data_IF_306289898689
#
_entry.id   IF_306289898689
#
_cell.length_a   1.000
_cell.length_b   1.000
_cell.length_c   1.000
_cell.angle_alpha   90.00
_cell.angle_beta   90.00
_cell.angle_gamma   90.00
#
_symmetry.space_group_name_H-M   'P 1'
#
loop_
_entity.id
_entity.type
_entity.pdbx_description
1 polymer ?
#
# COMPACT_ATOMS: atom_id res chain seq x y z
N UNK A 1 -10.57 -5.09 -18.23
CA UNK A 1 -10.17 -3.93 -16.96
C UNK A 1 -9.59 -5.40 -16.28
N UNK A 2 -8.96 -5.43 -15.75
CA UNK A 2 -8.86 -6.31 -14.89
C UNK A 2 -8.37 -5.93 -13.96
N UNK A 3 -8.92 -7.28 -12.83
CA UNK A 3 -8.53 -7.17 -11.50
C UNK A 3 -8.33 -8.01 -11.17
N UNK A 4 -7.15 -8.45 -9.86
CA UNK A 4 -6.81 -9.28 -9.64
C UNK A 4 -7.23 -9.57 -7.55
N UNK A 5 -7.60 -10.53 -7.43
CA UNK A 5 -8.37 -10.46 -5.98
C UNK A 5 -7.55 -11.72 -5.18
N UNK A 6 -6.92 -11.36 -4.01
CA UNK A 6 -6.46 -11.98 -3.08
C UNK A 6 -7.54 -12.35 -2.01
N UNK A 7 -7.72 -13.36 -1.55
CA UNK A 7 -8.62 -13.69 -0.55
C UNK A 7 -7.82 -13.68 0.44
N UNK A 8 -7.73 -12.99 1.86
CA UNK A 8 -6.96 -13.07 3.03
C UNK A 8 -7.45 -14.37 3.96
N UNK A 9 -8.51 -14.74 3.75
CA UNK A 9 -9.31 -15.94 4.38
C UNK A 9 -8.66 -17.36 4.46
N UNK A 10 -8.54 -17.37 2.79
CA UNK A 10 -7.83 -18.36 2.18
C UNK A 10 -6.53 -18.87 3.25
N UNK A 11 -6.82 -20.19 3.35
CA UNK A 11 -5.09 -20.94 4.09
C UNK A 11 -4.62 -20.49 5.40
N UNK A 12 -5.64 -19.14 5.80
CA UNK A 12 -5.27 -18.60 7.32
C UNK A 12 -6.03 -19.21 8.41
N UNK A 13 -5.62 -19.94 9.13
CA UNK A 13 -5.87 -19.77 10.74
C UNK A 13 -5.60 -18.85 11.63
N UNK A 14 -5.62 -17.99 12.23
CA UNK A 14 -4.92 -16.93 12.82
C UNK A 14 -5.34 -17.57 14.03
N UNK A 15 -4.38 -17.74 15.16
CA UNK A 15 -4.36 -18.41 16.98
C UNK A 15 -5.39 -19.70 16.69
N UNK A 16 -5.04 -20.89 15.49
CA UNK A 16 -5.73 -21.75 15.37
C UNK A 16 -7.19 -21.58 15.22
N UNK A 17 -8.32 -20.54 14.86
CA UNK A 17 -9.28 -20.29 14.45
C UNK A 17 -9.73 -19.79 13.25
N UNK A 18 -10.86 -20.02 12.70
CA UNK A 18 -10.98 -19.69 11.32
C UNK A 18 -11.52 -18.38 11.52
N UNK A 19 -11.24 -17.25 10.66
CA UNK A 19 -11.58 -15.98 10.85
C UNK A 19 -12.91 -15.71 10.42
N UNK A 20 -13.78 -14.84 11.13
CA UNK A 20 -15.54 -14.81 11.04
C UNK A 20 -15.61 -13.55 10.01
N UNK A 21 -15.06 -12.70 9.65
CA UNK A 21 -15.31 -12.15 8.84
C UNK A 21 -14.43 -12.15 7.29
N UNK A 22 -14.95 -12.35 6.37
CA UNK A 22 -13.87 -12.66 5.30
C UNK A 22 -13.45 -10.82 4.55
N UNK A 23 -12.26 -11.53 4.25
CA UNK A 23 -11.82 -10.22 4.02
C UNK A 23 -10.68 -10.20 2.00
N UNK A 24 -10.67 -9.20 1.38
CA UNK A 24 -10.21 -9.37 -0.08
C UNK A 24 -9.78 -7.85 -0.07
N UNK A 25 -8.49 -8.37 -0.71
CA UNK A 25 -7.61 -7.45 -1.71
C UNK A 25 -7.88 -7.43 -2.78
N UNK A 26 -8.65 -6.52 -3.43
CA UNK A 26 -8.63 -6.04 -5.07
C UNK A 26 -7.46 -5.30 -5.19
N UNK A 27 -6.75 -5.51 -5.99
CA UNK A 27 -5.65 -4.69 -6.60
C UNK A 27 -5.99 -4.32 -8.07
N UNK A 28 -6.03 -3.61 -8.87
CA UNK A 28 -6.49 -2.91 -10.50
C UNK A 28 -4.72 -3.40 -10.69
N UNK A 29 -5.01 -4.26 -12.26
CA UNK A 29 -4.14 -4.76 -13.11
C UNK A 29 -3.97 -3.60 -14.33
N UNK A 30 -4.48 -2.40 -14.44
CA UNK A 30 -4.70 -1.49 -15.66
C UNK A 30 -3.54 -1.60 -15.32
N UNK A 31 -2.18 -1.61 -16.49
CA UNK A 31 -0.90 -1.49 -16.44
C UNK A 31 -0.75 0.34 -15.98
N UNK A 32 0.30 0.45 -15.11
CA UNK A 32 1.18 1.33 -15.39
C UNK A 32 1.08 2.42 -16.58
N UNK A 33 1.41 2.18 -17.32
CA UNK A 33 1.20 3.04 -18.50
C UNK A 33 -0.13 2.67 -18.87
N UNK A 34 -1.08 3.00 -19.39
CA UNK A 34 -2.25 3.17 -21.01
C UNK A 34 -1.02 3.21 -22.33
N UNK A 35 -0.42 2.09 -22.74
CA UNK A 35 -0.17 2.19 -24.33
C UNK A 35 0.43 1.01 -24.44
N UNK A 36 1.86 0.33 -23.17
CA UNK A 36 2.65 -1.37 -23.77
C UNK A 36 2.58 -1.78 -21.97
N UNK A 37 1.71 -2.84 -22.17
CA UNK A 37 1.94 -4.12 -21.41
C UNK A 37 0.27 -4.82 -20.94
N UNK A 38 0.24 -5.97 -21.80
CA UNK A 38 -1.19 -6.40 -21.36
C UNK A 38 -0.64 -7.92 -20.28
N UNK A 39 -0.80 -7.51 -18.83
CA UNK A 39 -0.69 -8.83 -17.83
C UNK A 39 -1.67 -9.67 -18.07
N UNK A 40 -1.02 -10.88 -18.07
CA UNK A 40 -2.09 -12.09 -18.40
C UNK A 40 -2.78 -12.46 -16.98
N UNK A 41 -4.41 -12.71 -17.02
CA UNK A 41 -4.83 -12.87 -16.11
C UNK A 41 -4.16 -14.64 -15.34
N UNK A 42 -4.30 -14.44 -13.95
CA UNK A 42 -3.62 -15.56 -13.60
C UNK A 42 -5.00 -16.76 -12.80
N UNK A 43 -5.23 -17.77 -14.08
CA UNK A 43 -6.78 -18.29 -13.41
C UNK A 43 -7.01 -18.76 -12.10
N UNK A 44 -5.76 -19.20 -11.31
CA UNK A 44 -6.05 -19.13 -9.74
C UNK A 44 -6.33 -17.87 -8.59
N UNK A 45 -7.18 -16.85 -9.52
CA UNK A 45 -6.99 -15.81 -8.46
C UNK A 45 -8.67 -15.34 -8.47
N UNK A 46 -9.01 -15.11 -7.34
CA UNK A 46 -10.95 -14.67 -7.29
C UNK A 46 -11.12 -13.77 -8.30
N UNK A 47 -12.59 -13.30 -9.00
CA UNK A 47 -12.68 -12.55 -9.83
C UNK A 47 -13.40 -11.46 -9.28
N UNK A 48 -13.48 -10.46 -9.60
CA UNK A 48 -15.08 -9.88 -9.30
C UNK A 48 -16.05 -10.17 -9.17
N UNK A 49 -16.30 -11.45 -9.66
CA UNK A 49 -18.04 -12.09 -9.74
C UNK A 49 -18.04 -12.52 -8.66
N UNK A 50 -16.75 -13.36 -7.94
CA UNK A 50 -16.62 -14.20 -7.08
C UNK A 50 -16.87 -13.13 -5.70
N UNK A 51 -16.11 -11.78 -5.86
CA UNK A 51 -16.23 -11.12 -4.74
C UNK A 51 -18.06 -10.53 -4.57
N UNK A 52 -18.57 -10.53 -6.14
CA UNK A 52 -19.91 -10.10 -5.90
C UNK A 52 -21.03 -11.30 -5.53
N UNK A 53 -20.70 -12.35 -5.69
CA UNK A 53 -21.83 -13.46 -5.57
C UNK A 53 -21.69 -13.53 -3.52
N UNK A 54 -19.67 -13.84 -3.13
CA UNK A 54 -19.54 -13.90 -1.79
C UNK A 54 -20.62 -12.82 -0.94
N UNK A 55 -20.89 -11.35 -1.07
CA UNK A 55 -21.18 -10.55 -1.08
C UNK A 55 -23.04 -10.48 -0.92
N UNK A 56 -23.76 -11.21 -2.17
CA UNK A 56 -24.71 -11.53 -2.29
C UNK A 56 -25.18 -13.11 -1.36
N UNK A 57 -24.65 -14.10 -1.44
CA UNK A 57 -24.95 -15.02 -0.82
C UNK A 57 -24.67 -14.77 0.84
N UNK A 58 -23.67 -13.88 1.11
CA UNK A 58 -23.38 -12.77 2.90
C UNK A 58 -24.94 -12.60 2.95
N UNK A 59 -25.38 -11.74 2.43
CA UNK A 59 -27.05 -10.66 2.40
C UNK A 59 -27.88 -11.87 2.26
N UNK A 60 -27.67 -13.30 1.98
CA UNK A 60 -29.03 -13.83 1.99
C UNK A 60 -28.97 -14.39 3.40
N UNK A 61 -28.23 -14.35 4.08
CA UNK A 61 -28.14 -15.34 5.16
C UNK A 61 -28.39 -14.79 6.39
N UNK A 62 -28.21 -12.98 6.14
CA UNK A 62 -28.29 -11.94 7.09
C UNK A 62 -29.00 -10.97 6.83
N UNK A 63 -30.65 -10.85 7.40
CA UNK A 63 -31.16 -9.73 7.18
C UNK A 63 -31.28 -8.39 8.52
N UNK A 64 -30.41 -8.62 8.98
CA UNK A 64 -29.94 -7.38 10.11
C UNK A 64 -28.62 -6.70 9.47
N UNK A 65 -28.78 -5.79 8.19
CA UNK A 65 -27.41 -5.13 7.76
C UNK A 65 -26.54 -5.39 7.24
N UNK A 66 -26.33 -5.94 6.13
CA UNK A 66 -25.24 -6.31 5.94
C UNK A 66 -24.17 -4.67 5.78
N UNK A 67 -23.10 -4.26 6.29
CA UNK A 67 -22.25 -3.31 6.45
C UNK A 67 -20.91 -3.44 5.42
N UNK A 68 -20.33 -2.34 4.76
CA UNK A 68 -19.31 -3.00 3.90
C UNK A 68 -18.34 -1.81 4.49
N UNK A 69 -17.02 -1.93 4.52
CA UNK A 69 -15.98 -2.06 5.45
C UNK A 69 -14.86 -1.69 3.88
N UNK A 70 -14.80 -0.68 3.29
CA UNK A 70 -13.83 -0.50 2.42
C UNK A 70 -12.65 0.44 2.57
N UNK A 71 -11.65 -0.19 2.48
CA UNK A 71 -10.17 0.60 2.80
C UNK A 71 -9.17 0.72 1.04
N UNK A 72 -9.32 2.22 0.73
CA UNK A 72 -9.41 2.33 -0.11
C UNK A 72 -8.11 3.33 -0.69
N UNK A 73 -6.30 2.52 -0.55
CA UNK A 73 -5.28 3.36 -1.24
C UNK A 73 -5.04 3.66 -2.48
N UNK A 74 -4.60 4.86 -2.75
CA UNK A 74 -4.67 5.78 -4.03
C UNK A 74 -3.21 5.95 -4.63
N UNK A 75 -2.14 5.33 -4.39
CA UNK A 75 -0.74 5.36 -4.40
C UNK A 75 0.32 4.16 -4.71
N UNK A 76 1.01 4.04 -5.78
CA UNK A 76 1.57 2.74 -5.19
C UNK A 76 3.15 2.67 -4.47
N UNK A 77 2.97 3.40 -3.36
CA UNK A 77 3.90 3.68 -2.50
C UNK A 77 4.14 2.63 -1.80
N UNK A 78 3.72 1.03 -1.91
CA UNK A 78 3.54 0.02 -1.52
C UNK A 78 4.75 -1.40 -1.74
N UNK A 79 4.86 -1.07 -2.67
CA UNK A 79 6.22 -2.46 -3.55
C UNK A 79 7.59 -2.16 -3.24
N UNK A 80 8.63 -2.51 -2.78
CA UNK A 80 9.60 -2.74 -2.89
C UNK A 80 10.19 -3.49 -3.84
N UNK A 81 10.70 -2.70 -4.65
CA UNK A 81 11.53 -3.30 -6.03
C UNK A 81 13.03 -4.40 -5.51
N UNK A 82 13.32 -5.06 -6.00
CA UNK A 82 14.16 -6.17 -5.28
C UNK A 82 15.19 -6.69 -7.14
N UNK A 83 16.47 -6.39 -7.28
CA UNK A 83 17.28 -6.91 -7.77
C UNK A 83 17.20 -8.75 -7.82
N UNK A 84 16.76 -9.41 -8.74
CA UNK A 84 16.99 -10.84 -8.86
C UNK A 84 17.32 -11.53 -10.40
N UNK A 85 18.87 -11.87 -10.54
CA UNK A 85 19.47 -12.09 -11.52
C UNK A 85 19.51 -10.99 -12.66
N UNK A 86 19.50 -10.17 -11.98
CA UNK A 86 19.68 -8.47 -12.91
C UNK A 86 18.65 -7.89 -13.54
N UNK A 87 17.28 -8.46 -12.74
CA UNK A 87 15.96 -7.57 -13.19
C UNK A 87 15.36 -7.36 -12.08
N UNK A 88 14.58 -6.32 -12.23
CA UNK A 88 14.16 -5.55 -11.49
C UNK A 88 13.00 -6.66 -11.16
N UNK A 89 12.22 -6.86 -10.14
CA UNK A 89 11.12 -7.87 -9.71
C UNK A 89 10.77 -7.30 -8.71
N UNK A 90 9.15 -6.96 -8.29
CA UNK A 90 8.41 -7.17 -7.32
C UNK A 90 9.10 -8.09 -5.81
N UNK A 91 9.08 -6.84 -5.32
CA UNK A 91 9.83 -7.47 -3.45
C UNK A 91 8.00 -7.88 -2.71
N UNK A 92 8.64 -7.27 -1.92
CA UNK A 92 7.28 -7.23 -1.10
C UNK A 92 6.01 -5.99 -1.09
N UNK A 93 5.11 -6.41 -0.81
CA UNK A 93 3.77 -5.04 -0.93
C UNK A 93 3.03 -5.16 0.65
N UNK A 94 3.97 -3.97 1.01
CA UNK A 94 4.07 -3.51 2.38
C UNK A 94 1.98 -2.64 2.28
N UNK A 95 1.62 -2.80 1.18
CA UNK A 95 0.14 -2.32 1.36
C UNK A 95 -0.66 -3.35 1.40
N UNK A 96 -0.51 -4.52 0.93
CA UNK A 96 -1.17 -6.32 0.96
C UNK A 96 -1.10 -6.55 2.62
N UNK A 97 0.35 -6.32 2.87
CA UNK A 97 0.23 -6.07 4.41
C UNK A 97 -0.36 -5.63 5.24
N UNK A 98 -0.35 -4.36 5.14
CA UNK A 98 -1.33 -3.35 6.30
C UNK A 98 -2.62 -3.32 6.24
N UNK A 99 -3.20 -3.94 4.90
CA UNK A 99 -4.45 -4.38 4.93
C UNK A 99 -4.67 -5.85 5.27
N UNK A 100 -4.02 -6.82 5.49
CA UNK A 100 -4.26 -7.95 5.86
C UNK A 100 -4.00 -7.95 7.50
N UNK A 101 -3.31 -6.81 7.97
CA UNK A 101 -2.64 -6.20 9.30
C UNK A 101 -4.49 -5.71 10.04
N UNK A 102 -5.14 -4.92 9.44
CA UNK A 102 -5.81 -4.17 9.54
C UNK A 102 -7.25 -5.07 9.88
N UNK A 103 -7.31 -6.12 8.74
CA UNK A 103 -8.28 -7.09 8.43
C UNK A 103 -8.22 -8.11 9.63
N UNK A 104 -6.98 -8.88 10.10
CA UNK A 104 -6.96 -9.58 11.54
C UNK A 104 -7.27 -8.96 12.83
N UNK A 105 -7.01 -7.56 12.54
CA UNK A 105 -7.39 -6.55 13.59
C UNK A 105 -9.12 -6.48 14.05
N UNK A 106 -9.53 -6.02 12.43
CA UNK A 106 -11.12 -6.30 13.09
C UNK A 106 -11.79 -7.57 13.17
N UNK A 107 -10.91 -8.78 12.94
CA UNK A 107 -11.56 -10.38 13.54
C UNK A 107 -11.60 -10.11 14.57
N UNK A 108 -10.41 -9.86 15.33
CA UNK A 108 -9.52 -10.40 16.63
C UNK A 108 -9.81 -9.37 17.71
N UNK A 109 -9.66 -8.10 17.69
CA UNK A 109 -9.78 -6.86 18.88
C UNK A 109 -11.02 -6.03 18.53
N UNK A 110 -11.70 -6.13 17.35
CA UNK A 110 -12.82 -5.13 17.52
C UNK A 110 -14.21 -6.42 17.47
N UNK A 111 -14.70 -6.41 18.84
CA UNK A 111 -15.88 -7.03 18.90
C UNK A 111 -16.80 -6.63 18.38
N UNK A 112 -16.78 -5.23 18.28
CA UNK A 112 -18.52 -4.72 17.39
C UNK A 112 -18.66 -5.05 16.17
N UNK A 113 -17.49 -5.52 15.39
CA UNK A 113 -17.24 -5.72 14.28
C UNK A 113 -17.18 -7.45 13.80
N UNK A 114 -16.60 -7.68 14.92
CA UNK A 114 -16.24 -9.58 15.24
C UNK A 114 -17.23 -10.24 15.58
N UNK A 115 -18.37 -9.58 16.06
CA UNK A 115 -19.39 -10.34 16.50
C UNK A 115 -20.54 -10.57 15.44
N UNK A 116 -20.49 -9.19 14.47
CA UNK A 116 -21.55 -9.51 13.14
C UNK A 116 -20.99 -10.19 11.94
N UNK A 117 -20.93 -11.53 12.06
CA UNK A 117 -20.68 -12.46 11.22
C UNK A 117 -20.72 -12.39 9.70
N UNK A 118 -22.42 -12.13 9.49
CA UNK A 118 -22.29 -12.28 8.57
C UNK A 118 -22.99 -10.76 8.04
N UNK A 119 -22.86 -10.20 8.31
CA UNK A 119 -23.36 -8.43 8.34
C UNK A 119 -22.21 -7.63 8.16
N UNK A 120 -20.62 -8.22 7.48
CA UNK A 120 -19.58 -7.44 6.98
C UNK A 120 -18.34 -8.01 6.28
N UNK A 121 -17.89 -7.37 5.26
CA UNK A 121 -16.91 -7.41 4.69
C UNK A 121 -16.14 -6.44 4.39
N UNK A 122 -14.46 -7.17 4.81
CA UNK A 122 -13.28 -6.05 4.49
C UNK A 122 -12.81 -6.31 3.44
N UNK A 123 -13.16 -4.94 2.35
CA UNK A 123 -12.11 -4.57 0.95
C UNK A 123 -11.16 -4.13 0.76
N UNK A 124 -9.87 -4.40 1.01
CA UNK A 124 -9.12 -3.41 0.24
C UNK A 124 -8.92 -3.18 -0.77
N UNK A 125 -9.03 -1.77 -1.36
CA UNK A 125 -8.67 -1.97 -2.91
C UNK A 125 -7.97 -0.45 -3.20
N UNK A 126 -6.53 -1.76 -3.92
CA UNK A 126 -5.87 -0.46 -4.53
C UNK A 126 -5.24 0.07 -5.92
N UNK A 127 -5.65 0.85 -6.24
CA UNK A 127 -5.22 1.60 -7.68
C UNK A 127 -3.84 2.08 -8.01
N UNK A 128 -3.19 1.29 -9.25
CA UNK A 128 -1.96 1.31 -9.46
C UNK A 128 -1.72 2.85 -9.73
N UNK A 129 -1.32 3.45 -9.44
CA UNK A 129 -1.08 5.50 -9.85
C UNK A 129 0.58 5.25 -9.15
N UNK A 130 1.43 5.52 -10.60
CA UNK A 130 2.81 5.54 -10.51
C UNK A 130 3.26 6.18 -9.36
N UNK A 131 3.87 5.67 -8.99
CA UNK A 131 5.13 5.08 -7.68
C UNK A 131 6.38 6.39 -8.00
N UNK A 132 6.12 7.62 -7.64
CA UNK A 132 7.42 8.54 -7.84
C UNK A 132 8.38 8.30 -7.15
N UNK A 133 9.80 7.57 -7.86
CA UNK A 133 10.98 7.35 -7.22
C UNK A 133 11.70 8.54 -6.33
N UNK A 134 11.18 7.72 -5.28
CA UNK A 134 12.04 8.73 -4.12
C UNK A 134 13.41 8.25 -3.82
N UNK A 135 13.49 9.39 -5.00
CA UNK A 135 15.44 9.44 -4.76
C UNK A 135 15.88 10.88 -4.27
N UNK A 136 17.04 10.87 -3.68
CA UNK A 136 17.31 12.54 -3.50
C UNK A 136 17.85 13.59 -4.55
N UNK A 137 17.90 12.61 -5.83
CA UNK A 137 18.05 13.51 -7.43
C UNK A 137 16.90 13.83 -7.61
N UNK A 138 15.53 12.77 -7.89
CA UNK A 138 14.08 13.42 -7.88
C UNK A 138 13.68 14.22 -7.16
N UNK A 139 13.97 14.07 -5.67
CA UNK A 139 12.75 15.19 -4.67
C UNK A 139 13.96 16.25 -4.88
N UNK A 140 15.33 16.62 -5.38
CA UNK A 140 15.67 17.52 -5.90
C UNK A 140 15.45 18.31 -7.20
N UNK A 141 15.06 17.39 -7.98
CA UNK A 141 14.18 18.16 -9.63
C UNK A 141 12.63 18.61 -9.09
N UNK A 142 11.89 18.27 -7.97
CA UNK A 142 10.98 18.73 -7.73
C UNK A 142 10.62 19.88 -6.96
N UNK A 143 11.68 20.44 -5.93
CA UNK A 143 12.04 21.69 -5.22
C UNK A 143 11.83 22.47 -6.31
N UNK A 144 10.54 24.11 -6.27
CA UNK A 144 10.56 25.46 -6.45
C UNK A 144 11.59 25.90 -6.50
N UNK A 145 12.46 26.47 -7.44
CA UNK A 145 13.58 27.60 -7.75
C UNK A 145 13.82 28.18 -6.65
N UNK A 146 13.21 28.75 -6.01
CA UNK A 146 13.28 29.33 -5.00
C UNK A 146 13.80 28.65 -3.39
N UNK A 147 13.05 27.37 -3.34
CA UNK A 147 13.77 26.38 -2.32
C UNK A 147 14.52 25.53 -3.05
N UNK A 148 15.07 25.95 -4.12
CA UNK A 148 16.20 24.54 -4.57
C UNK A 148 17.26 26.14 -4.17
N UNK A 149 17.19 27.12 -4.47
CA UNK A 149 18.61 27.96 -4.54
C UNK A 149 18.63 28.39 -2.19
N UNK A 150 17.43 28.39 -2.01
CA UNK A 150 17.70 28.85 -0.52
C UNK A 150 18.19 27.17 0.21
N UNK A 151 18.23 26.03 -0.27
CA UNK A 151 18.77 24.71 0.26
C UNK A 151 20.37 25.08 -0.13
N UNK A 152 20.26 25.03 -1.45
CA UNK A 152 22.22 25.33 -1.66
C UNK A 152 22.70 26.35 -1.38
N UNK A 153 22.13 27.61 -0.92
CA UNK A 153 22.96 28.88 -0.23
C UNK A 153 22.75 27.81 1.53
N UNK A 154 21.78 27.75 2.12
CA UNK A 154 22.11 26.84 3.39
C UNK A 154 23.41 26.10 3.65
N UNK A 155 23.50 24.95 2.33
CA UNK A 155 24.48 24.34 2.14
C UNK A 155 25.99 25.05 2.29
N UNK A 156 25.53 26.08 1.46
CA UNK A 156 26.89 26.55 1.12
C UNK A 156 27.47 27.13 2.65
N UNK A 157 26.80 27.91 2.76
CA UNK A 157 26.87 29.16 4.83
C UNK A 157 27.46 27.81 5.76
N UNK A 158 26.91 26.35 5.69
CA UNK A 158 27.29 25.83 6.70
C UNK A 158 28.54 25.15 6.24
N UNK A 159 29.12 25.39 4.80
CA UNK A 159 30.74 24.77 4.69
C UNK A 159 31.45 26.02 4.85
N UNK A 160 30.90 27.03 4.68
CA UNK A 160 32.13 28.11 4.96
C UNK A 160 31.96 28.44 6.55
N UNK A 161 30.76 28.27 7.33
CA UNK A 161 30.96 28.38 8.80
C UNK A 161 31.67 27.26 9.28
N UNK A 162 31.31 25.73 8.64
CA UNK A 162 32.48 25.19 9.18
C UNK A 162 34.28 25.44 8.69
N UNK A 163 34.22 25.70 7.59
CA UNK A 163 35.99 26.50 7.31
C UNK A 163 35.91 27.31 7.87
N UNK A 164 35.58 28.15 8.37
CA UNK A 164 35.75 29.37 9.55
C UNK A 164 36.33 29.47 11.03
N UNK A 165 35.38 27.85 11.13
CA UNK A 165 35.04 27.95 12.54
C UNK A 165 36.59 27.38 13.13
N UNK A 166 37.93 26.82 12.60
CA UNK A 166 39.03 26.98 13.10
C UNK A 166 39.53 28.36 12.92
N UNK A 167 39.67 29.16 12.27
CA UNK A 167 40.39 30.46 12.46
C UNK A 167 39.37 31.36 13.80
N UNK A 168 38.15 31.25 14.28
CA UNK A 168 37.87 31.96 14.84
C UNK A 168 37.89 31.10 16.57
N UNK A 169 37.97 30.17 16.59
CA UNK A 169 38.90 29.22 17.38
C UNK A 169 39.93 29.16 17.95
N UNK A 170 40.92 29.52 17.36
CA UNK A 170 41.98 30.47 17.81
C UNK A 170 42.51 31.58 17.92
N UNK A 171 41.49 32.55 17.83
CA UNK A 171 41.40 33.72 18.42
C UNK A 171 41.35 34.02 19.90
N UNK A 172 40.38 33.31 20.36
CA UNK A 172 40.46 33.24 21.89
C UNK A 172 41.32 32.56 22.86
N UNK A 173 42.65 31.79 22.44
CA UNK A 173 43.60 31.21 23.17
C UNK A 173 45.27 32.16 22.97
#
# INVERSE_FOLDING_TARGET
>A
MDLWVDEFSQGQLIEGKPQPLPGFFVRSTAPIDMEEDECKPDDLVPTVSDVVESLYQNTRQNESYTGLVIQIHGYNTGIEKITQGGKQVEGRDYVREGWQKTWEYLNQQDLAISSKLNSFVYLGYRWPSESVPSNLKNAGKALPVILTLLFRGGVILAALGLLLSPYFSNVDR
#
